data_IF_531654048400
#
_entry.id   IF_531654048400
#
_cell.length_a   1.000
_cell.length_b   1.000
_cell.length_c   1.000
_cell.angle_alpha   90.00
_cell.angle_beta   90.00
_cell.angle_gamma   90.00
#
_symmetry.space_group_name_H-M   'P 1'
#
loop_
_entity.id
_entity.type
_entity.pdbx_description
1 polymer ?
#
# COMPACT_ATOMS: atom_id res chain seq x y z
N UNK A 1 -23.69 39.50 32.15
CA UNK A 1 -24.86 39.14 30.80
C UNK A 1 -24.62 37.68 30.31
N UNK A 2 -25.62 36.63 30.44
CA UNK A 2 -24.89 35.12 30.19
C UNK A 2 -25.50 35.27 28.99
N UNK A 3 -24.86 34.73 28.19
CA UNK A 3 -25.76 34.72 26.49
C UNK A 3 -25.67 32.75 26.69
N UNK A 4 -27.51 33.93 26.06
CA UNK A 4 -28.21 32.28 26.43
C UNK A 4 -27.50 31.55 25.04
N UNK A 5 -27.49 30.14 25.38
CA UNK A 5 -26.95 29.46 24.25
C UNK A 5 -28.54 29.08 23.23
N UNK A 6 -28.17 29.40 21.87
CA UNK A 6 -29.22 28.95 20.79
C UNK A 6 -29.44 27.29 20.46
N UNK A 7 -30.89 27.12 21.20
CA UNK A 7 -31.45 26.05 20.78
C UNK A 7 -30.51 25.24 19.34
N UNK A 8 -29.31 24.45 19.47
CA UNK A 8 -29.12 23.43 18.09
C UNK A 8 -30.00 23.08 17.44
N UNK A 9 -30.74 23.73 16.50
CA UNK A 9 -31.55 22.60 15.80
C UNK A 9 -30.67 21.43 15.54
N UNK A 10 -31.74 19.95 15.63
CA UNK A 10 -30.89 18.94 14.98
C UNK A 10 -31.17 18.68 13.38
N UNK A 11 -29.79 18.67 12.68
CA UNK A 11 -29.84 18.24 11.05
C UNK A 11 -30.89 17.48 10.87
N UNK A 12 -31.50 17.97 10.04
CA UNK A 12 -32.45 17.08 9.01
C UNK A 12 -31.56 15.96 8.19
N UNK A 13 -32.21 14.44 8.44
CA UNK A 13 -31.07 13.70 7.42
C UNK A 13 -31.82 12.86 6.83
N UNK A 14 -33.32 13.19 6.36
CA UNK A 14 -34.35 12.87 4.89
C UNK A 14 -35.04 11.46 5.38
N UNK A 15 -34.13 10.30 4.36
CA UNK A 15 -34.80 9.01 4.33
C UNK A 15 -33.77 8.41 5.22
N UNK A 16 -32.78 8.82 6.05
CA UNK A 16 -31.72 8.19 6.94
C UNK A 16 -32.22 8.36 8.47
N UNK A 17 -33.68 9.13 8.71
CA UNK A 17 -34.15 9.92 9.55
C UNK A 17 -34.54 7.93 10.78
N UNK A 18 -34.74 7.17 10.22
CA UNK A 18 -34.89 6.14 11.07
C UNK A 18 -33.83 5.55 11.51
N UNK A 19 -32.60 5.84 11.00
CA UNK A 19 -31.25 5.21 11.23
C UNK A 19 -30.49 6.05 12.03
N UNK A 20 -30.63 7.57 12.76
CA UNK A 20 -30.14 8.20 13.55
C UNK A 20 -29.96 7.70 14.91
N UNK A 21 -30.84 6.35 15.45
CA UNK A 21 -30.27 6.02 17.06
C UNK A 21 -29.23 4.77 16.31
N UNK A 22 -29.01 4.37 15.34
CA UNK A 22 -27.93 3.47 14.84
C UNK A 22 -26.89 4.23 14.23
N UNK A 23 -26.88 5.13 13.95
CA UNK A 23 -25.62 6.26 13.53
C UNK A 23 -24.85 6.84 14.67
N UNK A 24 -25.56 7.07 15.83
CA UNK A 24 -25.38 7.38 17.30
C UNK A 24 -24.59 6.33 17.58
N UNK A 25 -24.73 4.89 17.75
CA UNK A 25 -24.58 3.99 18.60
C UNK A 25 -23.45 2.92 17.65
N UNK A 26 -23.64 3.32 16.28
CA UNK A 26 -22.76 2.41 15.55
C UNK A 26 -21.08 2.81 15.93
N UNK A 27 -20.36 1.91 15.68
CA UNK A 27 -19.10 1.89 16.34
C UNK A 27 -18.50 2.15 15.26
N UNK A 28 -18.30 3.81 14.85
CA UNK A 28 -17.29 4.02 13.69
C UNK A 28 -15.99 3.38 14.72
N UNK A 29 -15.75 2.22 13.76
CA UNK A 29 -14.62 2.17 14.02
C UNK A 29 -13.57 3.34 13.26
N UNK A 30 -12.85 4.12 13.95
CA UNK A 30 -12.24 5.53 13.84
C UNK A 30 -11.21 5.63 12.59
N UNK A 31 -11.31 4.20 12.19
CA UNK A 31 -9.73 3.80 11.28
C UNK A 31 -10.49 2.49 10.00
N UNK A 32 -10.50 2.63 9.19
CA UNK A 32 -10.40 2.03 8.30
C UNK A 32 -8.87 2.06 7.70
N UNK A 33 -7.87 1.79 8.73
CA UNK A 33 -6.48 1.62 8.61
C UNK A 33 -6.05 0.22 7.97
N UNK A 34 -5.89 -0.48 9.12
CA UNK A 34 -5.43 -1.82 8.82
C UNK A 34 -5.88 -3.07 9.34
N UNK A 35 -7.65 -2.93 10.06
CA UNK A 35 -8.00 -3.78 10.65
C UNK A 35 -8.17 -5.37 10.11
N UNK A 36 -8.49 -5.28 8.99
CA UNK A 36 -9.26 -6.43 8.03
C UNK A 36 -7.70 -6.72 6.97
N UNK A 37 -6.45 -6.53 7.56
CA UNK A 37 -5.46 -6.89 6.74
C UNK A 37 -4.96 -8.26 7.45
N UNK A 38 -4.05 -8.78 6.89
CA UNK A 38 -3.32 -10.32 7.29
C UNK A 38 -2.95 -9.97 8.74
N UNK A 39 -2.90 -10.75 9.73
CA UNK A 39 -2.80 -10.90 10.79
C UNK A 39 -1.17 -9.99 11.20
N UNK A 40 -0.25 -11.01 10.02
CA UNK A 40 1.31 -11.19 10.28
C UNK A 40 1.69 -9.28 9.97
N UNK A 41 1.14 -8.96 8.98
CA UNK A 41 0.96 -7.45 8.06
C UNK A 41 0.76 -6.40 9.34
N UNK A 42 -0.41 -6.79 9.85
CA UNK A 42 -0.68 -5.65 11.18
C UNK A 42 0.15 -5.61 12.11
N UNK A 43 0.61 -7.33 12.47
CA UNK A 43 1.46 -7.10 13.63
C UNK A 43 2.48 -6.46 13.37
N UNK A 44 3.46 -7.21 12.02
CA UNK A 44 4.45 -5.83 11.42
C UNK A 44 4.42 -4.36 11.85
N UNK A 45 2.93 -3.45 11.32
CA UNK A 45 2.93 -1.91 11.05
C UNK A 45 2.75 -1.75 12.90
N UNK A 46 1.89 -2.24 13.35
CA UNK A 46 1.48 -1.90 14.91
C UNK A 46 3.15 -2.25 15.52
N UNK A 47 3.98 -3.13 15.33
CA UNK A 47 5.29 -2.84 16.09
C UNK A 47 6.34 -1.93 15.64
N UNK A 48 6.56 -1.49 13.83
CA UNK A 48 7.04 -0.58 13.94
C UNK A 48 6.60 0.66 14.02
N UNK A 49 5.41 1.02 14.60
CA UNK A 49 4.58 2.69 15.09
C UNK A 49 5.97 2.41 16.51
N UNK A 50 5.40 0.99 17.17
CA UNK A 50 5.78 1.23 18.79
C UNK A 50 7.05 1.60 18.40
N UNK A 51 7.75 1.45 17.68
CA UNK A 51 9.23 1.59 17.59
C UNK A 51 9.81 3.16 17.55
N UNK A 52 8.96 3.18 16.02
CA UNK A 52 9.48 4.55 15.97
C UNK A 52 8.79 5.62 16.95
N UNK A 53 7.84 5.25 17.65
CA UNK A 53 6.91 6.61 18.67
C UNK A 53 8.35 6.55 20.01
N UNK A 54 8.47 4.96 20.10
CA UNK A 54 9.88 4.73 21.11
C UNK A 54 11.29 5.79 20.88
N UNK A 55 11.37 5.24 19.31
CA UNK A 55 12.81 6.35 19.32
C UNK A 55 12.76 7.47 19.08
N UNK A 56 11.66 8.18 19.05
CA UNK A 56 11.50 9.66 18.85
C UNK A 56 11.19 10.57 20.54
N UNK A 57 11.68 9.40 21.55
CA UNK A 57 11.64 9.80 23.01
C UNK A 57 12.78 10.48 23.12
N UNK A 58 13.17 11.29 23.97
CA UNK A 58 14.38 12.20 24.30
C UNK A 58 14.97 10.89 25.12
N UNK A 59 14.80 9.70 25.57
CA UNK A 59 15.37 8.89 26.34
C UNK A 59 15.39 7.43 25.67
N UNK A 60 15.01 7.39 24.22
CA UNK A 60 15.46 5.78 23.74
C UNK A 60 16.36 5.38 23.70
N UNK A 61 16.19 3.83 23.96
CA UNK A 61 17.20 3.18 23.84
C UNK A 61 18.75 2.91 22.57
N UNK A 62 19.36 3.03 22.57
CA UNK A 62 20.88 3.04 21.46
C UNK A 62 21.41 1.86 21.50
N UNK A 63 20.98 0.65 22.80
CA UNK A 63 21.29 -0.56 22.60
C UNK A 63 20.42 -1.36 23.18
N UNK A 64 21.03 -2.90 23.35
CA UNK A 64 19.77 -4.02 23.49
C UNK A 64 18.95 -4.36 23.21
N UNK A 65 19.11 -5.65 22.04
CA UNK A 65 17.86 -5.65 20.95
C UNK A 65 17.00 -6.39 21.65
N UNK A 66 16.25 -6.31 21.49
CA UNK A 66 14.47 -6.80 21.48
C UNK A 66 13.73 -7.31 20.73
N UNK A 67 12.92 -8.74 21.48
CA UNK A 67 12.24 -9.22 20.14
C UNK A 67 11.11 -9.28 20.38
N UNK A 68 9.88 -8.85 19.25
CA UNK A 68 8.18 -9.18 19.35
C UNK A 68 7.79 -10.54 18.28
N UNK A 69 7.02 -11.04 19.57
CA UNK A 69 7.11 -12.11 19.12
C UNK A 69 5.39 -12.35 19.04
N UNK A 70 4.69 -12.78 18.08
CA UNK A 70 3.08 -12.93 17.86
C UNK A 70 2.69 -14.32 18.15
N UNK A 71 1.67 -13.71 19.13
CA UNK A 71 1.32 -14.74 19.63
C UNK A 71 -0.43 -14.64 19.74
N UNK A 72 -1.02 -15.63 19.67
CA UNK A 72 -2.51 -15.36 19.75
C UNK A 72 -3.04 -14.99 21.73
N UNK A 73 -4.09 -14.15 21.48
CA UNK A 73 -4.76 -13.58 23.01
C UNK A 73 -4.89 -14.87 24.04
N UNK A 74 -4.66 -15.66 23.66
CA UNK A 74 -4.88 -17.02 24.86
C UNK A 74 -3.14 -17.44 25.24
N UNK A 75 -2.48 -17.39 24.19
CA UNK A 75 -1.26 -17.99 24.45
C UNK A 75 -0.56 -16.28 25.19
N UNK A 76 -1.06 -15.80 24.93
CA UNK A 76 -0.86 -13.90 25.83
C UNK A 76 -0.49 -14.35 26.91
N UNK A 77 -2.16 -14.43 27.41
CA UNK A 77 -2.74 -15.00 28.65
C UNK A 77 -1.93 -15.76 29.70
N UNK A 78 -1.73 -17.08 28.81
CA UNK A 78 -1.17 -18.07 29.19
C UNK A 78 0.12 -17.33 30.12
N UNK A 79 1.17 -16.79 29.33
CA UNK A 79 2.40 -16.29 29.13
C UNK A 79 2.63 -14.71 30.62
N UNK A 80 1.37 -14.46 31.19
CA UNK A 80 1.67 -13.72 31.62
C UNK A 80 1.81 -14.05 33.81
N UNK A 81 1.46 -15.45 33.85
CA UNK A 81 2.38 -15.91 34.91
C UNK A 81 3.86 -15.78 34.67
N UNK A 82 4.29 -14.97 35.82
CA UNK A 82 5.92 -14.97 36.10
C UNK A 82 6.64 -14.06 35.44
N UNK A 83 5.72 -13.33 34.33
CA UNK A 83 6.21 -12.35 33.89
C UNK A 83 5.51 -10.82 33.57
N UNK A 84 6.09 -10.18 33.43
CA UNK A 84 5.84 -8.62 33.31
C UNK A 84 4.76 -8.49 32.26
N UNK A 85 3.59 -7.08 32.39
CA UNK A 85 3.08 -6.99 31.56
C UNK A 85 2.89 -5.00 31.18
N UNK A 86 2.11 -4.88 30.19
CA UNK A 86 2.54 -3.48 30.22
C UNK A 86 1.45 -3.10 28.61
N UNK A 87 -0.16 -2.29 29.36
CA UNK A 87 -1.14 -2.28 28.59
C UNK A 87 -0.59 -0.45 27.62
N UNK A 88 0.50 0.02 27.64
CA UNK A 88 0.84 0.95 27.22
C UNK A 88 2.34 1.26 25.87
N UNK A 89 3.13 -0.53 25.89
CA UNK A 89 4.01 0.24 24.99
C UNK A 89 3.18 0.25 23.83
N UNK A 90 1.94 -0.08 23.26
CA UNK A 90 1.80 0.78 21.83
C UNK A 90 2.05 2.40 21.41
N UNK A 91 2.46 2.92 22.78
CA UNK A 91 2.46 4.57 22.88
C UNK A 91 4.40 4.74 22.45
N UNK A 92 5.32 3.90 22.72
CA UNK A 92 6.58 4.35 22.28
C UNK A 92 7.45 4.66 23.52
N UNK A 93 6.37 5.15 24.81
CA UNK A 93 6.63 5.41 26.49
C UNK A 93 7.34 4.50 27.15
N UNK A 94 7.64 3.59 26.62
CA UNK A 94 7.70 2.65 27.48
C UNK A 94 9.24 2.13 27.06
N UNK A 95 10.09 1.53 27.72
CA UNK A 95 11.13 0.78 27.32
C UNK A 95 11.21 -0.62 26.41
N UNK A 96 11.57 -0.62 25.25
CA UNK A 96 11.38 -1.57 24.13
C UNK A 96 12.83 -2.85 24.22
N UNK A 97 14.13 -1.56 24.35
CA UNK A 97 15.22 -2.80 24.18
C UNK A 97 15.34 -3.81 25.62
N UNK A 98 16.52 -4.48 24.87
CA UNK A 98 16.60 -5.94 26.29
C UNK A 98 15.13 -6.47 26.88
N UNK A 99 14.38 -7.05 25.85
CA UNK A 99 13.24 -7.48 26.38
C UNK A 99 12.67 -8.73 24.94
N UNK A 100 12.32 -9.71 25.46
CA UNK A 100 11.56 -10.47 25.03
C UNK A 100 10.12 -10.00 24.97
N UNK A 101 9.34 -9.38 24.02
CA UNK A 101 7.73 -8.90 24.21
C UNK A 101 6.88 -10.30 23.53
N UNK A 102 5.79 -10.43 23.99
CA UNK A 102 4.53 -11.43 24.05
C UNK A 102 3.42 -10.33 23.58
N UNK A 103 3.03 -10.70 22.06
CA UNK A 103 2.32 -9.42 21.83
C UNK A 103 1.25 -10.01 20.63
N UNK A 104 -0.15 -9.67 20.69
CA UNK A 104 -1.11 -10.04 19.48
C UNK A 104 -0.65 -9.30 18.46
N UNK A 105 -1.74 -9.11 17.03
CA UNK A 105 -1.22 -8.56 15.95
C UNK A 105 -1.76 -7.24 16.08
N UNK A 106 -2.10 -6.82 16.98
CA UNK A 106 -2.98 -5.31 17.33
C UNK A 106 -1.04 -4.69 18.11
N UNK A 107 -0.31 -5.18 19.01
CA UNK A 107 0.77 -4.65 19.46
C UNK A 107 0.78 -3.86 20.52
N UNK A 108 -0.96 -3.87 20.82
CA UNK A 108 -1.79 -2.49 21.99
C UNK A 108 -1.17 -3.01 23.48
N UNK A 109 -0.96 -4.43 23.98
CA UNK A 109 -0.04 -4.55 24.86
C UNK A 109 0.69 -5.50 25.12
N UNK A 110 1.48 -5.88 25.65
CA UNK A 110 3.01 -6.97 25.96
C UNK A 110 2.33 -7.34 26.94
N UNK A 111 2.95 -8.88 27.20
CA UNK A 111 3.15 -9.42 27.80
C UNK A 111 5.22 -9.54 28.02
N UNK A 112 5.85 -9.12 29.32
CA UNK A 112 7.46 -9.30 28.28
C UNK A 112 8.02 -10.06 29.69
N UNK A 113 9.22 -10.22 29.32
CA UNK A 113 10.25 -10.62 30.44
C UNK A 113 11.49 -9.73 29.85
N UNK A 114 12.63 -9.37 30.39
CA UNK A 114 13.90 -9.02 30.44
C UNK A 114 14.87 -10.00 29.73
N UNK A 115 16.14 -9.67 29.78
CA UNK A 115 16.92 -10.45 29.44
C UNK A 115 18.36 -9.83 29.38
N UNK A 116 19.24 -10.71 29.55
CA UNK A 116 20.76 -10.38 29.67
C UNK A 116 21.67 -10.72 28.79
N UNK A 117 21.91 -10.08 27.67
CA UNK A 117 22.79 -10.20 26.85
C UNK A 117 23.07 -9.19 25.50
N UNK A 118 24.53 -10.14 24.73
CA UNK A 118 24.17 -8.99 23.37
C UNK A 118 22.97 -9.31 22.30
N UNK A 119 23.31 -8.92 21.13
CA UNK A 119 22.46 -9.05 20.10
C UNK A 119 22.04 -10.18 19.72
N UNK A 120 23.21 -11.35 19.90
CA UNK A 120 22.66 -12.34 19.54
C UNK A 120 22.42 -13.15 20.78
N UNK A 121 22.16 -13.06 22.14
CA UNK A 121 21.92 -13.55 23.08
C UNK A 121 20.46 -13.38 23.49
N UNK A 122 19.71 -12.38 22.22
CA UNK A 122 17.96 -12.66 21.94
C UNK A 122 17.69 -13.50 21.14
N UNK A 123 18.16 -14.43 20.54
CA UNK A 123 18.09 -15.27 19.77
C UNK A 123 17.97 -16.53 20.84
N UNK A 124 19.35 -16.91 21.53
CA UNK A 124 19.62 -17.98 22.47
C UNK A 124 17.93 -17.88 23.69
N UNK A 125 17.78 -16.74 24.03
CA UNK A 125 16.68 -16.79 25.00
C UNK A 125 15.08 -17.13 24.40
N UNK A 126 15.07 -16.42 22.75
CA UNK A 126 13.59 -16.95 22.18
C UNK A 126 13.44 -18.40 22.36
N UNK A 127 14.78 -19.18 22.17
CA UNK A 127 14.62 -20.54 21.45
C UNK A 127 14.77 -21.18 23.10
N UNK A 128 15.31 -20.92 23.98
CA UNK A 128 14.77 -21.28 25.68
C UNK A 128 13.37 -21.17 26.23
N UNK A 129 12.93 -20.10 25.34
CA UNK A 129 11.30 -19.79 25.42
C UNK A 129 10.60 -20.46 25.08
N UNK A 130 10.61 -21.16 24.43
CA UNK A 130 10.18 -22.75 22.78
C UNK A 130 9.62 -21.76 22.31
N UNK A 131 9.95 -20.16 21.35
CA UNK A 131 9.40 -18.83 20.71
C UNK A 131 9.85 -19.10 19.40
N UNK A 132 11.26 -19.57 18.93
CA UNK A 132 12.07 -19.79 18.13
C UNK A 132 11.47 -19.60 16.45
N UNK A 133 10.03 -20.59 16.68
CA UNK A 133 9.15 -20.83 15.29
C UNK A 133 8.05 -20.01 15.27
N UNK A 134 7.86 -19.44 16.25
CA UNK A 134 6.66 -17.83 16.27
C UNK A 134 7.25 -16.99 15.35
N UNK A 135 6.62 -16.33 14.55
CA UNK A 135 6.09 -15.28 13.86
C UNK A 135 7.38 -14.21 14.83
N UNK A 136 8.27 -13.30 14.55
CA UNK A 136 8.79 -12.73 15.47
C UNK A 136 9.29 -11.10 14.32
N UNK A 137 9.90 -10.22 15.29
CA UNK A 137 10.18 -8.93 14.64
C UNK A 137 11.48 -8.69 15.51
N UNK A 138 12.73 -8.80 15.33
CA UNK A 138 13.70 -8.20 16.18
C UNK A 138 14.57 -6.90 15.95
N UNK A 139 14.04 -6.08 16.76
CA UNK A 139 15.00 -4.99 16.79
C UNK A 139 16.62 -4.82 17.44
N UNK A 140 17.25 -3.66 16.64
CA UNK A 140 18.27 -3.78 17.20
C UNK A 140 18.48 -1.89 17.35
N UNK A 141 18.62 -1.40 18.50
CA UNK A 141 18.31 0.01 18.84
C UNK A 141 19.73 0.46 18.35
N UNK A 142 20.26 1.32 17.94
CA UNK A 142 21.40 2.20 17.54
C UNK A 142 21.46 3.71 17.27
N UNK A 143 22.13 4.12 18.04
CA UNK A 143 22.75 6.03 17.82
C UNK A 143 22.81 6.15 16.64
N UNK A 144 23.18 5.73 15.34
CA UNK A 144 23.24 6.11 13.99
C UNK A 144 21.89 5.62 13.48
N UNK A 145 21.61 4.29 13.00
CA UNK A 145 20.37 3.43 12.29
C UNK A 145 20.05 2.37 12.97
N UNK A 146 18.91 2.43 13.46
CA UNK A 146 18.29 1.18 14.13
C UNK A 146 17.83 0.06 12.88
N UNK A 147 17.90 -1.15 13.36
CA UNK A 147 17.35 -2.40 12.65
C UNK A 147 15.81 -2.77 13.01
N UNK A 148 14.71 -3.33 12.04
CA UNK A 148 13.67 -3.61 12.73
C UNK A 148 13.72 -4.94 11.76
N UNK A 149 14.26 -6.60 11.69
CA UNK A 149 13.83 -7.57 11.23
C UNK A 149 12.52 -8.44 11.20
N UNK A 150 11.78 -8.75 10.34
CA UNK A 150 10.79 -9.73 10.52
C UNK A 150 11.07 -11.15 10.44
N UNK A 151 10.81 -12.04 10.56
CA UNK A 151 11.10 -13.15 10.77
C UNK A 151 9.74 -14.11 10.94
N UNK A 152 9.37 -14.44 9.56
CA UNK A 152 7.68 -14.64 9.09
C UNK A 152 7.69 -16.03 9.85
N UNK A 153 8.83 -17.05 9.91
CA UNK A 153 8.95 -18.53 10.25
C UNK A 153 9.66 -18.56 11.61
N UNK A 154 9.53 -17.95 12.04
CA UNK A 154 10.00 -17.46 13.41
C UNK A 154 12.34 -17.51 13.44
N UNK A 155 12.61 -17.03 14.35
CA UNK A 155 13.93 -17.00 14.37
C UNK A 155 15.10 -18.07 14.47
N UNK A 156 14.86 -19.33 14.42
CA UNK A 156 14.85 -20.81 14.03
C UNK A 156 15.62 -20.51 12.30
N UNK A 157 15.25 -19.73 11.90
CA UNK A 157 15.97 -20.08 10.42
C UNK A 157 15.67 -18.97 10.10
N UNK A 158 16.30 -18.31 8.94
CA UNK A 158 16.69 -16.83 8.07
C UNK A 158 15.80 -16.70 7.03
N UNK A 159 14.70 -17.61 6.86
CA UNK A 159 14.19 -17.96 5.41
C UNK A 159 13.18 -17.25 5.01
N UNK A 160 13.26 -16.36 4.36
CA UNK A 160 12.22 -15.26 4.29
C UNK A 160 12.21 -14.33 4.85
N UNK A 161 13.30 -13.60 5.36
CA UNK A 161 13.43 -12.54 6.17
C UNK A 161 13.56 -11.19 5.78
N UNK A 162 12.77 -10.63 6.41
CA UNK A 162 12.63 -8.98 5.54
C UNK A 162 13.05 -7.90 6.59
N UNK A 163 13.96 -7.18 6.01
CA UNK A 163 14.25 -5.97 6.56
C UNK A 163 13.03 -4.61 6.53
N UNK A 164 12.76 -4.62 7.29
CA UNK A 164 11.31 -3.74 8.09
C UNK A 164 12.08 -1.84 7.79
N UNK A 165 11.77 -1.30 7.22
CA UNK A 165 12.52 0.27 6.65
C UNK A 165 11.73 1.11 8.20
N UNK A 166 12.30 1.62 9.28
CA UNK A 166 12.06 2.07 10.14
C UNK A 166 11.85 3.88 9.99
N UNK A 167 12.89 4.36 8.99
CA UNK A 167 13.07 5.20 8.79
C UNK A 167 11.87 6.12 8.03
N UNK A 168 10.81 7.02 8.19
CA UNK A 168 10.28 7.79 7.96
C UNK A 168 10.57 8.73 6.97
N UNK A 169 10.76 8.55 5.63
CA UNK A 169 11.13 9.11 4.37
C UNK A 169 9.47 9.53 4.17
N UNK A 170 9.92 10.86 3.11
CA UNK A 170 8.78 11.45 2.07
C UNK A 170 8.30 10.38 0.72
N UNK A 171 6.94 9.87 1.83
CA UNK A 171 6.26 9.59 0.91
C UNK A 171 6.41 10.41 -1.08
N UNK A 172 7.54 9.63 -1.89
CA UNK A 172 7.43 10.15 -3.05
C UNK A 172 6.40 9.10 -4.40
N UNK A 173 6.55 9.70 -5.60
CA UNK A 173 5.19 9.22 -6.64
C UNK A 173 6.16 7.89 -6.96
N UNK A 174 7.12 8.01 -7.25
CA UNK A 174 8.09 7.06 -7.41
C UNK A 174 8.11 5.55 -6.59
N UNK A 175 7.81 5.96 -5.19
CA UNK A 175 7.72 4.24 -3.84
C UNK A 175 6.81 4.09 -4.40
N UNK A 176 5.27 5.40 -4.39
CA UNK A 176 4.16 4.20 -4.98
C UNK A 176 4.07 3.64 -6.10
N UNK A 177 4.53 4.10 -6.94
CA UNK A 177 4.92 3.16 -8.08
C UNK A 177 5.29 1.82 -7.85
N UNK A 178 6.52 2.25 -7.31
CA UNK A 178 7.64 0.98 -7.28
C UNK A 178 6.12 -0.23 -6.11
N UNK A 179 5.75 0.03 -5.59
CA UNK A 179 5.02 -0.63 -4.59
C UNK A 179 3.38 -1.39 -5.75
N UNK A 180 2.74 -0.41 -6.25
CA UNK A 180 2.19 -0.75 -7.75
C UNK A 180 2.32 -1.91 -8.22
N UNK A 181 3.59 -1.16 -9.15
CA UNK A 181 4.36 -2.50 -9.76
C UNK A 181 4.82 -3.70 -9.33
N UNK A 182 5.26 -3.92 -8.13
CA UNK A 182 5.52 -4.86 -7.43
C UNK A 182 4.01 -6.00 -7.24
N UNK A 183 3.13 -5.11 -6.77
CA UNK A 183 1.90 -5.94 -6.68
C UNK A 183 1.48 -6.24 -7.93
N UNK A 184 1.39 -5.00 -8.93
CA UNK A 184 0.85 -5.97 -10.16
C UNK A 184 1.26 -6.91 -10.83
N UNK A 185 2.78 -7.22 -10.72
CA UNK A 185 3.95 -8.04 -10.93
C UNK A 185 3.31 -9.51 -10.75
N UNK A 186 3.25 -9.80 -9.48
CA UNK A 186 3.16 -10.67 -8.49
C UNK A 186 1.56 -11.34 -8.46
N UNK A 187 1.05 -10.24 -8.44
CA UNK A 187 -0.97 -10.22 -8.12
C UNK A 187 -1.36 -10.10 -9.23
N UNK A 188 -1.24 -9.29 -9.94
CA UNK A 188 -2.57 -8.59 -10.86
C UNK A 188 -2.30 -9.33 -12.61
N UNK A 189 -1.00 -9.38 -13.17
CA UNK A 189 -0.68 -8.95 -14.32
C UNK A 189 -1.35 -10.07 -15.18
N UNK A 190 -1.15 -11.24 -14.63
CA UNK A 190 -1.49 -12.47 -15.26
C UNK A 190 -2.60 -13.23 -14.58
N UNK A 191 -3.64 -14.17 -14.84
CA UNK A 191 -4.42 -14.87 -13.77
C UNK A 191 -3.76 -16.31 -13.43
N UNK A 192 -2.26 -16.53 -13.57
CA UNK A 192 -1.64 -17.32 -13.09
C UNK A 192 -1.07 -16.79 -11.87
N UNK A 193 -0.85 -15.49 -12.06
CA UNK A 193 -0.25 -14.89 -10.96
C UNK A 193 -0.95 -14.46 -9.28
N UNK A 194 -2.12 -14.32 -9.86
CA UNK A 194 -3.19 -14.19 -8.83
C UNK A 194 -3.32 -15.09 -7.87
N UNK A 195 -2.76 -15.50 -6.47
CA UNK A 195 -2.89 -16.23 -6.04
C UNK A 195 -4.43 -17.06 -5.55
N UNK A 196 -4.70 -17.12 -4.16
CA UNK A 196 -6.26 -17.57 -4.05
C UNK A 196 -7.47 -16.57 -4.31
N UNK A 197 -7.08 -15.02 -4.78
CA UNK A 197 -7.80 -14.21 -4.74
C UNK A 197 -7.92 -14.29 -6.43
N UNK A 198 -8.67 -14.31 -7.09
CA UNK A 198 -8.78 -14.41 -9.01
C UNK A 198 -9.45 -12.79 -8.98
N UNK A 199 -8.90 -12.47 -9.71
CA UNK A 199 -9.14 -10.98 -10.72
C UNK A 199 -10.16 -11.42 -12.12
N UNK A 200 -9.93 -12.36 -12.28
CA UNK A 200 -10.67 -12.72 -13.71
C UNK A 200 -11.86 -13.37 -13.57
N UNK A 201 -13.08 -13.55 -13.70
CA UNK A 201 -14.20 -14.65 -13.87
C UNK A 201 -13.63 -15.74 -15.08
N UNK A 202 -13.53 -15.04 -16.36
CA UNK A 202 -13.26 -15.99 -17.28
C UNK A 202 -12.20 -15.12 -17.99
N UNK A 203 -11.15 -15.11 -17.70
CA UNK A 203 -10.00 -15.00 -18.83
C UNK A 203 -10.00 -14.99 -20.04
N UNK A 204 -10.38 -16.21 -20.42
CA UNK A 204 -10.20 -16.79 -22.03
C UNK A 204 -11.25 -15.74 -22.81
N UNK A 205 -12.29 -15.15 -22.08
CA UNK A 205 -12.96 -14.85 -22.62
C UNK A 205 -13.62 -12.62 -22.19
N UNK A 206 -12.41 -12.75 -21.85
CA UNK A 206 -12.19 -11.01 -21.18
C UNK A 206 -12.88 -11.01 -20.21
N UNK A 207 -13.93 -11.65 -19.26
CA UNK A 207 -14.60 -11.58 -18.53
C UNK A 207 -13.80 -11.23 -16.89
N UNK A 208 -13.84 -9.94 -16.62
CA UNK A 208 -13.50 -9.93 -14.89
C UNK A 208 -14.63 -10.38 -14.01
N UNK A 209 -14.00 -10.22 -12.66
CA UNK A 209 -14.84 -10.48 -11.53
C UNK A 209 -16.12 -9.48 -11.52
N UNK A 210 -16.81 -9.03 -10.75
CA UNK A 210 -17.57 -8.26 -10.81
C UNK A 210 -16.94 -7.26 -10.02
N UNK A 211 -16.32 -7.41 -9.13
CA UNK A 211 -15.62 -6.86 -7.49
C UNK A 211 -14.01 -6.73 -8.12
N UNK A 212 -13.82 -6.30 -9.71
CA UNK A 212 -12.68 -6.34 -9.84
C UNK A 212 -12.21 -5.41 -9.38
N UNK A 213 -12.34 -3.78 -9.18
CA UNK A 213 -11.85 -2.71 -8.71
C UNK A 213 -11.81 -2.45 -7.18
N UNK A 214 -12.64 -3.14 -6.11
CA UNK A 214 -12.24 -3.34 -5.25
C UNK A 214 -11.60 -4.67 -4.63
N UNK A 215 -11.33 -5.51 -5.57
CA UNK A 215 -10.23 -6.55 -5.79
C UNK A 215 -8.56 -5.68 -6.01
N UNK A 216 -8.82 -5.15 -6.75
CA UNK A 216 -7.54 -4.16 -6.95
C UNK A 216 -7.20 -3.54 -5.57
N UNK A 217 -8.11 -2.22 -5.16
CA UNK A 217 -7.83 -2.02 -4.59
C UNK A 217 -7.25 -2.46 -3.37
N UNK A 218 -7.93 -3.69 -2.76
CA UNK A 218 -7.43 -4.87 -1.63
C UNK A 218 -5.96 -5.12 -1.74
N UNK A 219 -5.79 -5.18 -3.21
CA UNK A 219 -4.15 -5.50 -3.39
C UNK A 219 -3.07 -4.12 -3.41
N UNK A 220 -3.64 -3.31 -3.27
CA UNK A 220 -2.30 -2.06 -3.44
C UNK A 220 -2.05 -1.81 -2.22
N UNK A 221 -3.78 -1.87 -1.52
CA UNK A 221 -3.36 -1.69 0.45
C UNK A 221 -2.66 -2.68 0.81
N UNK A 222 -2.91 -3.70 1.11
CA UNK A 222 -1.68 -4.87 1.17
C UNK A 222 -0.01 -4.03 1.02
N UNK A 223 -0.28 -3.53 -0.10
CA UNK A 223 0.78 -3.28 -0.86
C UNK A 223 1.68 -2.56 -0.24
N UNK A 224 0.76 -1.21 -0.10
CA UNK A 224 1.16 0.39 0.59
C UNK A 224 1.24 0.08 1.55
N UNK A 225 0.87 -1.01 2.63
CA UNK A 225 0.70 -1.08 4.14
C UNK A 225 2.00 -1.77 4.46
N UNK A 226 1.94 -2.58 3.83
CA UNK A 226 3.64 -3.40 3.94
C UNK A 226 4.59 -2.79 3.75
N UNK A 227 4.50 -1.64 2.47
CA UNK A 227 5.75 -0.49 2.46
C UNK A 227 5.51 0.48 2.90
N UNK A 228 4.71 0.73 3.83
CA UNK A 228 4.47 2.26 4.72
C UNK A 228 3.82 2.05 5.88
N UNK A 229 4.87 1.86 6.80
CA UNK A 229 4.57 1.09 8.26
C UNK A 229 4.20 2.12 8.86
N UNK A 230 4.34 3.20 8.78
CA UNK A 230 4.29 4.91 9.83
C UNK A 230 3.26 4.86 8.69
N UNK A 231 2.77 5.08 7.72
CA UNK A 231 1.35 5.88 7.21
C UNK A 231 0.30 5.16 7.42
N UNK A 232 -0.97 5.53 7.60
CA UNK A 232 -2.07 4.75 7.23
C UNK A 232 -2.58 5.29 6.14
N UNK A 233 -3.14 3.82 5.94
CA UNK A 233 -3.77 3.61 4.22
C UNK A 233 -4.99 3.34 4.62
N UNK A 234 -5.96 4.64 4.16
CA UNK A 234 -6.97 4.86 4.31
C UNK A 234 -8.09 4.03 2.66
N UNK A 235 -8.63 3.25 3.24
CA UNK A 235 -9.66 3.22 1.80
C UNK A 235 -10.92 3.95 2.18
N UNK A 236 -11.77 4.10 0.91
CA UNK A 236 -12.99 4.60 0.99
C UNK A 236 -13.58 5.25 1.83
N UNK A 237 -12.61 6.71 1.82
CA UNK A 237 -13.16 7.89 2.33
C UNK A 237 -14.21 8.64 2.13
N UNK A 238 -15.26 8.74 3.11
CA UNK A 238 -16.83 9.07 2.63
C UNK A 238 -16.22 10.55 2.79
N UNK A 239 -16.78 11.68 1.99
CA UNK A 239 -16.50 12.87 1.90
C UNK A 239 -17.89 13.88 1.16
N UNK A 240 -18.05 14.82 1.27
CA UNK A 240 -18.94 15.82 0.39
C UNK A 240 -18.94 15.77 -1.21
N UNK A 241 -17.77 15.36 -1.81
CA UNK A 241 -17.97 14.82 -3.08
C UNK A 241 -17.73 13.71 -3.72
N UNK A 242 -17.76 12.93 -2.85
CA UNK A 242 -18.04 11.16 -2.87
C UNK A 242 -17.34 10.61 -1.92
N UNK A 243 -16.37 9.70 -2.33
CA UNK A 243 -15.44 8.55 -1.95
C UNK A 243 -14.69 8.15 -2.75
N UNK A 244 -13.35 8.44 -1.70
CA UNK A 244 -12.14 8.47 -2.32
C UNK A 244 -11.59 6.92 -1.90
N UNK A 245 -11.37 6.18 -3.51
CA UNK A 245 -10.22 5.13 -3.70
C UNK A 245 -9.53 4.85 -2.04
N UNK A 246 -8.22 5.21 -2.54
CA UNK A 246 -7.19 4.96 -1.38
C UNK A 246 -6.54 6.72 -1.01
N UNK A 247 -6.24 6.57 0.23
CA UNK A 247 -5.22 7.60 0.86
C UNK A 247 -4.31 7.18 1.28
N UNK A 248 -3.06 7.41 1.50
CA UNK A 248 -1.72 7.45 2.40
C UNK A 248 -1.40 8.71 2.89
N UNK A 249 -1.44 8.72 4.38
CA UNK A 249 -1.86 9.41 4.93
C UNK A 249 -0.84 9.45 6.35
N UNK A 250 0.17 10.47 6.76
CA UNK A 250 0.58 10.61 7.84
C UNK A 250 -0.24 11.54 8.90
N UNK A 251 -0.30 10.59 9.97
CA UNK A 251 -0.79 11.16 11.34
C UNK A 251 0.37 11.39 12.53
N UNK A 252 1.36 10.68 12.40
CA UNK A 252 2.32 10.26 13.17
C UNK A 252 3.43 10.29 13.40
N UNK A 253 4.51 10.82 12.30
CA UNK A 253 5.47 11.11 12.17
C UNK A 253 5.94 12.44 12.37
N UNK A 254 5.01 13.51 12.18
CA UNK A 254 5.26 15.20 11.79
C UNK A 254 5.06 15.37 13.07
N UNK A 255 4.84 16.95 13.38
CA UNK A 255 4.69 17.89 14.86
C UNK A 255 3.24 16.90 15.24
N UNK A 256 3.31 17.19 16.65
CA UNK A 256 1.76 16.77 17.30
C UNK A 256 1.03 17.52 16.73
N UNK A 257 -0.27 16.64 16.23
CA UNK A 257 -1.26 17.14 15.78
C UNK A 257 -1.13 17.52 13.67
N UNK A 258 0.18 17.11 13.30
CA UNK A 258 -0.21 17.47 12.03
C UNK A 258 -0.85 16.56 11.18
N UNK A 259 -1.25 16.58 10.43
CA UNK A 259 -1.84 15.04 9.23
C UNK A 259 -0.91 15.54 7.73
N UNK A 260 -0.37 14.66 7.43
CA UNK A 260 0.20 15.09 6.06
C UNK A 260 -0.26 14.22 5.25
N UNK A 261 -1.38 14.63 3.94
CA UNK A 261 -2.14 13.60 2.92
C UNK A 261 -0.59 13.81 2.15
N UNK A 262 0.09 12.72 1.78
CA UNK A 262 1.07 12.28 0.66
C UNK A 262 0.32 12.10 -0.22
N UNK A 263 -0.57 11.25 -0.62
CA UNK A 263 -0.90 10.98 -1.80
C UNK A 263 -2.76 10.37 -1.72
N UNK A 264 -3.42 10.70 -2.70
CA UNK A 264 -4.34 10.43 -3.01
C UNK A 264 -4.48 9.45 -4.47
N UNK A 265 -5.29 8.47 -4.60
CA UNK A 265 -5.19 7.13 -5.11
C UNK A 265 -6.51 7.24 -6.15
N UNK A 266 -6.62 7.53 -6.80
CA UNK A 266 -8.15 7.05 -7.99
C UNK A 266 -7.84 5.76 -8.47
N UNK A 267 -8.75 5.16 -8.51
CA UNK A 267 -8.35 3.84 -9.19
C UNK A 267 -9.85 3.24 -10.12
N UNK A 268 -9.31 2.88 -11.52
CA UNK A 268 -10.00 2.62 -12.69
C UNK A 268 -9.97 1.13 -13.09
N UNK A 269 -10.71 0.13 -13.03
CA UNK A 269 -10.64 -1.05 -13.49
C UNK A 269 -11.10 -0.99 -15.21
N UNK A 270 -10.15 -0.65 -16.27
CA UNK A 270 -11.26 -0.40 -17.76
C UNK A 270 -11.29 -1.94 -18.51
N UNK A 271 -12.27 -1.95 -19.07
CA UNK A 271 -12.42 -3.44 -19.21
C UNK A 271 -13.43 -3.39 -20.92
N UNK A 272 -13.31 -4.26 -21.72
CA UNK A 272 -14.08 -4.50 -22.90
C UNK A 272 -15.37 -5.39 -22.21
N UNK A 273 -15.52 -6.22 -21.65
CA UNK A 273 -16.55 -6.71 -21.14
C UNK A 273 -16.81 -6.84 -19.41
N UNK A 274 -18.32 -6.91 -19.13
CA UNK A 274 -18.43 -7.09 -17.45
C UNK A 274 -18.27 -8.16 -17.49
N UNK A 275 -18.86 -8.87 -16.17
CA UNK A 275 -18.62 -9.89 -15.62
C UNK A 275 -19.29 -11.34 -16.43
N UNK A 276 -20.66 -10.64 -16.55
CA UNK A 276 -21.60 -11.63 -17.48
C UNK A 276 -21.29 -11.19 -18.82
N UNK A 277 -20.50 -10.90 -19.41
CA UNK A 277 -19.94 -10.51 -20.87
C UNK A 277 -20.90 -9.64 -21.67
N UNK A 278 -21.25 -8.87 -21.12
CA UNK A 278 -21.98 -7.58 -21.75
C UNK A 278 -20.46 -6.63 -22.18
N UNK A 279 -20.53 -5.83 -23.13
CA UNK A 279 -19.42 -5.29 -23.82
C UNK A 279 -19.84 -4.12 -23.50
N UNK A 280 -18.70 -3.24 -22.97
CA UNK A 280 -18.70 -1.59 -22.98
C UNK A 280 -17.95 -1.33 -24.27
N UNK A 281 -18.67 -0.20 -24.23
CA UNK A 281 -18.38 1.20 -25.59
C UNK A 281 -17.19 1.44 -25.02
N UNK A 282 -16.29 1.82 -26.36
CA UNK A 282 -15.03 2.99 -26.02
C UNK A 282 -15.60 3.98 -25.18
N UNK A 283 -16.49 4.98 -25.51
CA UNK A 283 -16.82 6.07 -24.62
C UNK A 283 -17.58 5.51 -23.36
N UNK A 284 -17.57 4.54 -23.18
CA UNK A 284 -17.78 4.41 -21.20
C UNK A 284 -16.63 4.56 -21.07
N UNK A 285 -15.55 3.61 -21.72
CA UNK A 285 -14.63 3.61 -20.77
C UNK A 285 -13.62 5.28 -20.70
N UNK A 286 -13.65 5.94 -21.78
CA UNK A 286 -13.17 6.98 -21.82
C UNK A 286 -13.68 8.17 -21.13
N UNK A 287 -14.89 8.28 -20.71
CA UNK A 287 -15.86 8.97 -19.86
C UNK A 287 -15.22 8.70 -18.47
N UNK A 288 -15.41 7.19 -18.24
CA UNK A 288 -14.92 6.36 -16.63
C UNK A 288 -13.25 7.23 -16.92
N UNK A 289 -12.32 6.94 -17.66
CA UNK A 289 -10.55 7.57 -17.34
C UNK A 289 -11.56 9.17 -16.96
N UNK A 290 -12.21 10.18 -17.87
CA UNK A 290 -12.39 11.41 -17.43
C UNK A 290 -12.61 11.84 -16.36
N UNK A 291 -14.05 11.43 -15.94
CA UNK A 291 -14.25 11.10 -14.66
C UNK A 291 -12.89 10.79 -13.16
N UNK A 292 -12.76 9.65 -13.87
CA UNK A 292 -11.08 9.23 -12.34
C UNK A 292 -10.52 10.63 -13.09
N UNK A 293 -10.00 11.46 -13.54
CA UNK A 293 -9.01 12.73 -13.37
C UNK A 293 -9.90 13.31 -12.74
N UNK A 294 -11.14 13.90 -12.98
CA UNK A 294 -12.09 15.31 -11.89
C UNK A 294 -12.20 14.65 -10.68
N UNK A 295 -12.34 13.40 -10.38
CA UNK A 295 -12.22 12.88 -8.98
C UNK A 295 -10.87 13.11 -8.47
N UNK A 296 -9.45 12.34 -8.45
CA UNK A 296 -8.66 12.47 -8.25
C UNK A 296 -8.01 14.04 -8.01
N UNK A 297 -8.07 14.52 -8.61
CA UNK A 297 -8.23 16.04 -8.67
C UNK A 297 -9.43 16.89 -7.07
N UNK A 298 -10.10 16.68 -7.60
CA UNK A 298 -11.17 17.40 -6.40
C UNK A 298 -11.04 16.60 -5.13
N UNK A 299 -11.47 15.46 -4.97
CA UNK A 299 -10.80 15.06 -3.66
C UNK A 299 -9.08 15.24 -3.13
N UNK A 300 -8.44 15.09 -3.99
CA UNK A 300 -6.74 15.49 -3.67
C UNK A 300 -6.73 17.28 -3.44
N UNK A 301 -7.91 17.92 -3.84
CA UNK A 301 -7.93 19.52 -3.56
C UNK A 301 -8.62 19.51 -2.14
N UNK A 302 -9.54 18.78 -1.86
CA UNK A 302 -10.40 18.65 -0.62
C UNK A 302 -9.13 18.20 0.23
N UNK A 303 -8.68 17.51 0.39
CA UNK A 303 -8.03 16.88 1.61
C UNK A 303 -6.32 17.43 1.48
N UNK A 304 -6.23 18.76 0.55
CA UNK A 304 -4.72 18.67 0.48
C UNK A 304 -3.86 17.70 0.71
N UNK A 305 -3.79 16.79 -0.48
CA UNK A 305 -3.18 15.66 -0.82
C UNK A 305 -2.05 16.56 -1.59
N UNK A 306 -0.09 16.15 -1.15
CA UNK A 306 0.64 16.41 -2.27
C UNK A 306 0.32 15.74 -3.44
N UNK A 307 0.14 14.65 -3.39
CA UNK A 307 0.10 13.54 -4.98
C UNK A 307 -1.10 13.03 -5.02
N UNK A 308 -1.55 13.78 -6.46
CA UNK A 308 -3.18 13.08 -7.31
C UNK A 308 -2.69 12.41 -7.96
N UNK A 309 -3.32 10.90 -8.00
CA UNK A 309 -3.08 9.80 -9.11
C UNK A 309 -4.19 9.23 -9.76
N UNK A 310 -4.56 9.45 -10.76
CA UNK A 310 -5.51 8.28 -11.38
C UNK A 310 -4.81 6.95 -12.03
N UNK A 311 -4.89 5.79 -11.72
CA UNK A 311 -4.47 4.46 -11.85
C UNK A 311 -5.13 3.54 -12.23
N UNK A 312 -5.03 3.29 -13.56
CA UNK A 312 -5.82 2.61 -14.68
C UNK A 312 -5.23 0.98 -14.75
N UNK A 313 -6.48 0.15 -14.00
CA UNK A 313 -5.97 -1.12 -14.29
C UNK A 313 -6.72 -1.70 -15.27
N UNK A 314 -5.86 -2.45 -16.58
CA UNK A 314 -6.24 -2.16 -17.69
C UNK A 314 -6.60 -3.80 -18.20
N UNK A 315 -7.93 -4.11 -18.33
CA UNK A 315 -8.16 -5.37 -18.68
C UNK A 315 -9.19 -5.56 -20.05
N UNK A 316 -8.98 -4.61 -20.85
CA UNK A 316 -9.57 -4.35 -21.98
C UNK A 316 -8.75 -5.56 -23.09
N UNK A 317 -9.68 -5.80 -24.04
CA UNK A 317 -9.12 -6.84 -25.14
C UNK A 317 -7.69 -6.79 -25.64
N UNK A 318 -7.49 -5.19 -26.07
CA UNK A 318 -6.31 -5.20 -26.70
C UNK A 318 -5.17 -4.18 -26.09
N UNK A 319 -4.31 -4.06 -25.79
CA UNK A 319 -3.24 -3.37 -25.12
C UNK A 319 -2.94 -2.43 -26.01
N UNK A 320 -4.00 -1.09 -25.99
CA UNK A 320 -3.50 -0.12 -27.06
C UNK A 320 -2.50 1.24 -26.36
N UNK A 321 -1.62 0.97 -25.29
CA UNK A 321 -0.89 1.71 -24.72
C UNK A 321 -1.19 2.71 -24.00
N UNK A 322 -0.67 3.66 -23.45
CA UNK A 322 -0.63 5.05 -22.45
C UNK A 322 -1.07 6.19 -23.23
N UNK A 323 -0.30 6.57 -24.19
CA UNK A 323 -0.32 7.34 -25.25
C UNK A 323 -2.20 7.31 -25.68
N UNK A 324 -2.91 6.21 -26.05
CA UNK A 324 -3.75 6.23 -26.68
C UNK A 324 -4.99 5.91 -25.59
N UNK A 325 -4.91 4.98 -24.33
CA UNK A 325 -5.70 5.32 -23.29
C UNK A 325 -5.79 7.00 -22.61
N UNK A 326 -4.88 7.36 -22.61
CA UNK A 326 -5.03 8.95 -21.86
C UNK A 326 -5.12 10.10 -22.82
N UNK A 327 -5.12 10.04 -24.05
CA UNK A 327 -5.14 11.07 -25.08
C UNK A 327 -6.50 12.04 -24.87
N UNK A 328 -7.14 11.85 -24.86
CA UNK A 328 -8.66 12.62 -24.27
C UNK A 328 -8.24 13.49 -23.38
N UNK A 329 -7.55 13.04 -22.03
CA UNK A 329 -7.58 13.83 -20.71
C UNK A 329 -5.78 14.12 -20.53
N UNK A 330 -4.92 13.75 -21.51
CA UNK A 330 -3.95 14.61 -21.18
C UNK A 330 -3.36 15.77 -20.84
N UNK A 331 -4.39 16.86 -21.45
CA UNK A 331 -4.02 18.62 -21.12
C UNK A 331 -4.75 18.55 -19.63
N UNK A 332 -6.05 18.20 -19.18
CA UNK A 332 -7.01 18.52 -18.05
C UNK A 332 -6.07 17.87 -16.98
N UNK A 333 -5.13 16.96 -17.14
CA UNK A 333 -4.55 16.12 -16.00
C UNK A 333 -3.40 16.79 -15.87
N UNK A 334 -2.59 17.05 -16.62
CA UNK A 334 -1.53 18.38 -16.62
C UNK A 334 -1.94 19.47 -15.88
N UNK A 335 -3.26 20.23 -16.42
CA UNK A 335 -3.81 21.40 -15.94
C UNK A 335 -4.03 21.20 -14.48
N UNK A 336 -4.41 19.89 -13.84
CA UNK A 336 -5.00 19.51 -12.51
C UNK A 336 -4.18 19.17 -11.70
N UNK A 337 -2.74 18.60 -12.36
CA UNK A 337 -1.85 17.87 -11.46
C UNK A 337 -1.99 16.63 -11.27
N UNK A 338 -2.37 15.73 -11.88
CA UNK A 338 -3.09 14.50 -12.13
C UNK A 338 -2.07 13.75 -12.76
N UNK A 339 -1.42 12.78 -11.90
CA UNK A 339 -0.74 11.58 -12.99
C UNK A 339 -1.15 10.43 -13.66
N UNK A 340 -1.15 10.07 -14.12
CA UNK A 340 -2.00 9.04 -14.93
C UNK A 340 -0.83 7.90 -15.24
N UNK A 341 -1.48 6.32 -14.61
CA UNK A 341 -0.63 5.38 -14.80
C UNK A 341 -1.17 4.45 -15.34
N UNK A 342 -1.48 3.43 -16.06
CA UNK A 342 -1.75 2.28 -16.62
C UNK A 342 -1.06 1.29 -16.33
N UNK A 343 -1.63 -0.24 -15.54
CA UNK A 343 -1.04 -1.03 -15.59
C UNK A 343 -1.93 -2.55 -16.54
N UNK A 344 -1.58 -2.82 -17.67
CA UNK A 344 -2.74 -3.95 -18.65
C UNK A 344 -2.38 -5.52 -17.99
N UNK A 345 -3.83 -5.71 -18.13
CA UNK A 345 -3.44 -7.27 -17.19
C UNK A 345 -4.24 -8.03 -17.86
N UNK A 346 -2.74 -8.90 -18.41
CA UNK A 346 -3.07 -10.05 -19.32
C UNK A 346 -3.99 -11.08 -18.97
N UNK A 347 -4.79 -11.92 -20.10
CA UNK A 347 -5.70 -12.56 -20.30
C UNK A 347 -4.88 -14.23 -19.91
N UNK A 348 -3.60 -14.64 -19.81
CA UNK A 348 -2.81 -15.52 -20.00
C UNK A 348 -1.26 -15.12 -19.81
N UNK A 349 -0.93 -15.75 -19.02
CA UNK A 349 0.87 -15.59 -19.08
C UNK A 349 1.15 -15.97 -20.66
N UNK A 350 1.08 -16.73 -21.43
CA UNK A 350 1.12 -17.01 -22.34
C UNK A 350 0.96 -15.17 -23.54
N UNK A 351 -0.38 -15.36 -23.43
CA UNK A 351 -0.47 -13.67 -23.69
C UNK A 351 0.27 -12.63 -23.44
N UNK A 352 0.80 -12.71 -22.42
CA UNK A 352 1.88 -11.80 -21.90
C UNK A 352 3.21 -12.03 -22.19
N UNK A 353 3.76 -13.59 -22.83
CA UNK A 353 5.21 -13.71 -23.44
C UNK A 353 4.89 -13.26 -24.80
N UNK A 354 3.86 -13.76 -25.64
CA UNK A 354 3.78 -13.33 -26.84
C UNK A 354 3.74 -11.34 -27.06
N UNK A 355 3.27 -10.82 -26.18
CA UNK A 355 2.68 -9.37 -26.43
C UNK A 355 4.81 -9.04 -26.37
N UNK A 356 5.05 -9.20 -25.03
CA UNK A 356 6.81 -9.14 -25.19
C UNK A 356 7.53 -9.16 -25.76
N UNK A 357 7.35 -10.54 -26.82
CA UNK A 357 8.36 -11.34 -27.78
C UNK A 357 8.25 -10.36 -28.99
N UNK A 358 6.90 -10.10 -29.18
CA UNK A 358 6.37 -9.31 -30.37
C UNK A 358 6.88 -7.76 -29.96
N UNK A 359 7.02 -6.95 -29.11
CA UNK A 359 7.62 -5.54 -28.83
C UNK A 359 8.95 -5.57 -29.21
N UNK A 360 9.45 -6.56 -28.41
CA UNK A 360 11.22 -6.63 -28.89
C UNK A 360 11.51 -7.54 -30.14
N UNK A 361 11.17 -8.03 -30.77
CA UNK A 361 11.13 -7.77 -32.12
C UNK A 361 10.59 -6.25 -32.98
N UNK A 362 9.80 -6.04 -32.82
CA UNK A 362 9.76 -4.11 -33.05
C UNK A 362 10.34 -3.35 -33.25
N UNK A 363 10.82 -3.55 -31.26
CA UNK A 363 11.82 -2.36 -31.13
C UNK A 363 13.06 -2.90 -31.99
N UNK A 364 13.78 -4.44 -32.41
CA UNK A 364 14.91 -4.75 -32.76
C UNK A 364 14.78 -4.23 -34.43
N UNK A 365 13.05 -4.71 -35.24
CA UNK A 365 13.36 -3.98 -36.58
C UNK A 365 13.11 -2.22 -36.42
N UNK A 366 12.82 -1.33 -35.82
CA UNK A 366 13.12 0.01 -35.92
C UNK A 366 14.62 0.10 -35.72
N UNK A 367 15.34 -0.33 -34.63
CA UNK A 367 16.66 -0.56 -34.64
C UNK A 367 17.46 -0.55 -36.19
N UNK A 368 17.40 -1.29 -36.20
CA UNK A 368 17.88 -1.63 -37.90
C UNK A 368 16.94 -0.87 -39.37
N UNK A 369 16.07 -0.27 -38.78
CA UNK A 369 15.81 0.57 -39.96
C UNK A 369 16.17 1.97 -39.99
N UNK A 370 16.52 2.72 -38.68
CA UNK A 370 17.26 3.41 -38.48
C UNK A 370 18.67 3.73 -38.52
N UNK A 371 18.97 2.52 -38.11
CA UNK A 371 20.58 1.88 -38.57
C UNK A 371 20.84 2.02 -39.96
N UNK A 372 20.08 1.74 -40.92
CA UNK A 372 20.09 1.72 -42.29
C UNK A 372 19.97 3.25 -43.05
N UNK A 373 19.24 3.99 -42.33
CA UNK A 373 19.05 4.87 -42.89
C UNK A 373 19.91 5.97 -42.66
N UNK A 374 20.61 5.68 -41.46
CA UNK A 374 22.19 6.50 -41.03
C UNK A 374 23.27 6.32 -42.02
N UNK A 375 23.43 4.90 -42.85
CA UNK A 375 24.65 4.33 -43.41
C UNK A 375 24.18 4.76 -44.95
N UNK A 376 23.16 5.11 -45.12
CA UNK A 376 22.50 5.77 -46.66
C UNK A 376 22.33 7.19 -46.64
N UNK A 377 22.80 8.08 -45.39
CA UNK A 377 22.70 9.74 -45.64
C UNK A 377 24.41 9.88 -45.02
N UNK A 378 25.05 8.87 -44.81
CA UNK A 378 26.63 9.06 -44.95
C UNK A 378 27.36 8.84 -46.13
N UNK A 379 26.71 7.83 -47.19
CA UNK A 379 26.86 7.07 -48.10
C UNK A 379 26.60 8.42 -49.22
N UNK A 380 26.12 9.42 -48.85
CA UNK A 380 25.54 10.71 -49.92
C UNK A 380 26.45 11.75 -49.92
N UNK A 381 27.15 11.41 -48.60
CA UNK A 381 27.83 13.30 -48.54
C UNK A 381 29.47 13.21 -48.99
N UNK A 382 29.94 12.06 -49.77
CA UNK A 382 31.04 11.86 -50.13
C UNK A 382 31.33 12.15 -51.94
N UNK A 383 30.43 13.32 -52.30
CA UNK A 383 30.40 13.46 -53.96
C UNK A 383 30.44 14.75 -53.99
N UNK A 384 31.38 15.62 -53.32
CA UNK A 384 32.25 16.87 -54.05
C UNK A 384 33.33 17.25 -53.50
N UNK A 385 33.92 17.01 -53.97
CA UNK A 385 35.11 17.94 -54.12
C UNK A 385 36.03 17.70 -54.98
N UNK A 386 36.61 18.45 -55.85
CA UNK A 386 37.85 18.42 -57.12
C UNK A 386 37.83 18.36 -58.37
N UNK A 387 38.60 19.06 -59.34
CA UNK A 387 39.00 20.74 -59.36
C UNK A 387 38.06 21.44 -60.02
#
# INVERSE_FOLDING_TARGET
MAVEAQPITPLDLGAWQGDRAQLATARRSSYGDIDDLPLELRFQVYVSRAVQARERQADAETAGAAAFILVTPQQQEELKTGRSFDRTVHTGRVRLAARVHFMTHRAASSVFEEYVGDANGVFDRIAELQCDRLPALIYDPSSGKSTLTYYPRGTHTDDGLVEVQLDASSVTEAEILSVIEAVYRTELCTPDNSGPTKIWQNAGKGHPIEEAERTVQQFLRVGLAARFHWCTIRAEQSGKLGRTDLEVVDDRTGEAGAITHYALLELKVLRSFSHSGTAYSATATDDAVSKGVNQAHSYGVSNNSLLRMLCCFDMRTDDVGDTTTFAHVQTDAITLCVSLKRWYMYRSSEHMRDVIARSQIEAANDSLASGQQAARHDAGGNKKSNP
#
